data_IF_013567689539
#
_entry.id   IF_013567689539
#
_cell.length_a   1.000
_cell.length_b   1.000
_cell.length_c   1.000
_cell.angle_alpha   90.00
_cell.angle_beta   90.00
_cell.angle_gamma   90.00
#
_symmetry.space_group_name_H-M   'P 1'
#
loop_
_entity.id
_entity.type
_entity.pdbx_description
1 polymer ?
#
# COMPACT_ATOMS: atom_id res chain seq x y z
N UNK A 1 44.90 -43.96 42.93
CA UNK A 1 44.05 -42.89 41.89
C UNK A 1 43.00 -43.06 41.13
N UNK A 2 42.65 -41.80 41.61
CA UNK A 2 41.46 -41.34 41.66
C UNK A 2 40.81 -40.68 40.30
N UNK A 3 40.37 -41.04 39.57
CA UNK A 3 39.98 -40.41 37.71
C UNK A 3 38.61 -39.89 38.22
N UNK A 4 39.05 -38.40 38.57
CA UNK A 4 37.73 -36.91 38.41
C UNK A 4 36.96 -37.14 37.45
N UNK A 5 35.99 -37.75 36.96
CA UNK A 5 35.35 -37.65 35.35
C UNK A 5 34.64 -36.74 35.81
N UNK A 6 34.01 -35.90 36.94
CA UNK A 6 32.75 -35.14 36.85
C UNK A 6 32.68 -33.38 35.87
N UNK A 7 33.71 -33.38 35.66
CA UNK A 7 34.01 -31.57 34.75
C UNK A 7 33.51 -31.37 33.89
N UNK A 8 33.23 -32.56 32.63
CA UNK A 8 33.49 -32.43 31.07
C UNK A 8 31.73 -32.44 30.70
N UNK A 9 31.23 -33.02 31.37
CA UNK A 9 29.44 -33.54 30.68
C UNK A 9 28.58 -32.01 31.24
N UNK A 10 29.08 -31.80 32.66
CA UNK A 10 28.31 -30.28 32.69
C UNK A 10 28.49 -29.29 32.06
N UNK A 11 29.17 -29.02 31.40
CA UNK A 11 29.74 -27.97 30.41
C UNK A 11 29.35 -28.11 28.90
N UNK A 12 29.32 -29.17 28.42
CA UNK A 12 29.00 -29.94 27.37
C UNK A 12 26.86 -29.81 27.53
N UNK A 13 26.28 -29.84 28.45
CA UNK A 13 24.92 -29.80 28.97
C UNK A 13 24.69 -28.44 29.01
N UNK A 14 25.33 -27.65 30.00
CA UNK A 14 24.79 -26.21 30.21
C UNK A 14 24.79 -25.32 28.19
N UNK A 15 26.08 -25.57 27.62
CA UNK A 15 26.01 -25.20 26.01
C UNK A 15 24.58 -25.32 25.39
N UNK A 16 24.66 -26.49 25.64
CA UNK A 16 23.43 -27.21 24.82
C UNK A 16 21.88 -26.60 25.12
N UNK A 17 21.83 -26.35 26.53
CA UNK A 17 20.31 -25.74 26.94
C UNK A 17 20.74 -24.46 26.41
N UNK A 18 21.92 -23.48 26.92
CA UNK A 18 21.57 -22.10 26.39
C UNK A 18 21.58 -22.22 24.85
N UNK A 19 21.76 -22.50 23.98
CA UNK A 19 21.84 -22.64 22.68
C UNK A 19 20.42 -22.58 22.35
N UNK A 20 19.66 -23.03 22.90
CA UNK A 20 17.80 -23.80 22.83
C UNK A 20 17.05 -22.60 23.04
N UNK A 21 17.61 -22.15 23.90
CA UNK A 21 16.95 -20.71 25.20
C UNK A 21 17.29 -19.86 24.36
N UNK A 22 18.18 -19.73 23.91
CA UNK A 22 18.67 -18.03 22.86
C UNK A 22 17.87 -18.31 21.48
N UNK A 23 17.77 -19.59 21.03
CA UNK A 23 16.94 -19.69 20.14
C UNK A 23 15.65 -19.35 20.08
N UNK A 24 15.02 -20.37 21.08
CA UNK A 24 14.01 -20.16 21.20
C UNK A 24 13.35 -18.68 21.72
N UNK A 25 13.94 -18.01 22.63
CA UNK A 25 13.96 -16.82 22.58
C UNK A 25 13.72 -15.65 21.06
N UNK A 26 14.57 -16.40 20.80
CA UNK A 26 14.77 -15.54 19.51
C UNK A 26 13.50 -15.69 18.34
N UNK A 27 13.11 -17.05 18.16
CA UNK A 27 11.45 -17.18 17.67
C UNK A 27 10.80 -16.28 18.18
N UNK A 28 10.41 -16.74 20.03
CA UNK A 28 9.25 -15.62 20.14
C UNK A 28 9.58 -14.53 19.66
N UNK A 29 10.39 -13.45 19.65
CA UNK A 29 10.65 -12.15 19.64
C UNK A 29 10.65 -12.40 18.01
N UNK A 30 10.89 -13.00 16.92
CA UNK A 30 10.60 -12.78 15.71
C UNK A 30 8.74 -13.20 15.36
N UNK A 31 8.66 -13.82 15.96
CA UNK A 31 7.00 -13.79 16.04
C UNK A 31 6.13 -13.29 16.48
N UNK A 32 6.33 -12.24 17.68
CA UNK A 32 5.46 -11.03 18.35
C UNK A 32 5.46 -9.72 17.36
N UNK A 33 7.00 -9.69 16.77
CA UNK A 33 7.72 -8.34 15.80
C UNK A 33 6.37 -8.34 14.83
N UNK A 34 6.50 -9.65 13.84
CA UNK A 34 5.85 -9.83 12.59
C UNK A 34 4.19 -9.64 12.97
N UNK A 35 3.76 -10.34 14.34
CA UNK A 35 2.36 -9.98 14.54
C UNK A 35 1.85 -8.32 14.89
N UNK A 36 2.89 -7.77 14.99
CA UNK A 36 3.08 -6.57 15.34
C UNK A 36 2.68 -5.44 14.03
N UNK A 37 3.24 -6.09 13.14
CA UNK A 37 3.63 -5.12 11.77
C UNK A 37 2.19 -5.61 10.91
N UNK A 38 1.76 -7.06 11.06
CA UNK A 38 0.06 -7.31 10.61
C UNK A 38 -0.87 -6.04 11.57
N UNK A 39 -0.79 -6.29 12.36
CA UNK A 39 -1.43 -5.18 12.80
C UNK A 39 -1.93 -3.65 12.43
N UNK A 40 -0.41 -3.32 12.06
CA UNK A 40 -0.17 -1.95 11.68
C UNK A 40 -0.39 -1.75 10.53
N UNK A 41 -0.66 -2.93 9.81
CA UNK A 41 -0.89 -3.05 8.27
C UNK A 41 -2.57 -2.88 8.40
N UNK A 42 -3.21 -3.53 9.29
CA UNK A 42 -4.79 -3.62 9.58
C UNK A 42 -5.32 -1.79 9.85
N UNK A 43 -4.62 -1.24 10.53
CA UNK A 43 -4.72 0.02 11.30
C UNK A 43 -4.48 0.98 9.77
N UNK A 44 -3.82 0.93 8.83
CA UNK A 44 -3.51 1.55 7.86
C UNK A 44 -4.52 1.26 7.24
N UNK A 45 -5.03 -0.01 6.94
CA UNK A 45 -5.88 -0.25 5.60
C UNK A 45 -7.52 0.47 6.50
N UNK A 46 -7.91 0.57 7.63
CA UNK A 46 -8.68 0.99 8.25
C UNK A 46 -8.82 2.45 7.64
N UNK A 47 -7.55 3.44 8.10
CA UNK A 47 -7.85 4.92 8.06
C UNK A 47 -7.65 5.30 6.88
N UNK A 48 -7.15 4.07 5.66
CA UNK A 48 -7.00 4.72 4.18
C UNK A 48 -8.34 4.55 3.40
N UNK A 49 -9.47 3.13 4.10
CA UNK A 49 -10.96 3.44 3.58
C UNK A 49 -11.46 4.05 4.08
N UNK A 50 -11.27 4.75 5.67
CA UNK A 50 -12.31 5.72 6.36
C UNK A 50 -12.12 6.94 5.52
N UNK A 51 -11.19 7.64 4.81
CA UNK A 51 -10.35 8.69 4.28
C UNK A 51 -11.06 8.69 2.80
N UNK A 52 -10.97 7.31 1.97
CA UNK A 52 -11.18 7.31 1.08
C UNK A 52 -13.01 7.26 0.88
N UNK A 53 -13.07 5.87 1.25
CA UNK A 53 -14.57 5.61 1.27
C UNK A 53 -15.67 6.06 0.32
N UNK A 54 -16.52 5.24 -0.40
CA UNK A 54 -17.38 5.62 -1.76
C UNK A 54 -18.79 4.73 -0.92
N UNK A 55 -19.69 5.85 -1.46
CA UNK A 55 -21.10 5.15 -1.18
C UNK A 55 -21.78 4.24 -1.34
N UNK A 56 -21.10 4.29 -2.86
CA UNK A 56 -21.92 3.03 -3.70
C UNK A 56 -20.78 1.53 -3.59
N UNK A 57 -19.53 1.46 -2.98
CA UNK A 57 -19.29 0.60 -2.81
C UNK A 57 -18.77 0.31 -1.72
N UNK A 58 -18.86 -0.88 -1.15
CA UNK A 58 -18.78 -1.79 0.23
C UNK A 58 -16.80 -1.56 0.15
N UNK A 59 -16.17 -1.24 1.46
CA UNK A 59 -15.11 -1.64 1.27
C UNK A 59 -14.35 -3.16 1.23
N UNK A 60 -13.41 -3.40 0.57
CA UNK A 60 -12.95 -4.71 0.42
C UNK A 60 -12.30 -5.36 1.71
N UNK A 61 -12.30 -6.58 1.39
CA UNK A 61 -12.08 -7.28 3.27
C UNK A 61 -10.64 -7.61 2.69
N UNK A 62 -9.58 -6.97 3.94
CA UNK A 62 -8.32 -7.49 3.58
C UNK A 62 -7.53 -8.44 4.27
N UNK A 63 -6.94 -9.29 3.54
CA UNK A 63 -6.20 -10.73 3.92
C UNK A 63 -4.49 -10.59 3.46
N UNK A 64 -4.10 -11.39 4.20
CA UNK A 64 -3.25 -11.53 4.05
C UNK A 64 -2.58 -13.34 3.31
N UNK A 65 -1.31 -13.03 2.89
CA UNK A 65 -0.90 -14.51 1.79
C UNK A 65 0.35 -14.12 1.98
N UNK A 66 0.92 -15.85 2.76
CA UNK A 66 2.40 -16.35 2.60
C UNK A 66 2.52 -16.69 0.84
N UNK A 67 1.92 -16.89 -0.41
CA UNK A 67 2.86 -16.39 -1.30
C UNK A 67 3.65 -15.55 -1.71
N UNK A 68 4.02 -15.78 -2.63
CA UNK A 68 5.53 -14.69 -2.74
C UNK A 68 5.75 -14.36 -4.11
N UNK A 69 4.48 -13.97 -5.22
CA UNK A 69 4.07 -13.73 -6.52
C UNK A 69 3.60 -12.48 -6.74
N UNK A 70 3.27 -11.74 -5.95
CA UNK A 70 1.82 -10.79 -6.70
C UNK A 70 2.23 -9.22 -5.30
N UNK A 71 3.25 -9.43 -4.67
CA UNK A 71 3.65 -7.97 -3.72
C UNK A 71 1.85 -7.79 -2.67
N UNK A 72 0.71 -7.04 -3.89
CA UNK A 72 -0.57 -6.98 -3.28
C UNK A 72 -1.24 -6.88 -4.52
N UNK A 73 -2.55 -7.47 -4.10
CA UNK A 73 -3.65 -7.57 -5.23
C UNK A 73 -4.97 -7.35 -5.00
N UNK A 74 -5.96 -6.98 -6.02
CA UNK A 74 -7.24 -7.12 -5.55
C UNK A 74 -7.72 -8.25 -5.90
N UNK A 75 -9.00 -8.81 -5.64
CA UNK A 75 -9.80 -10.33 -5.95
C UNK A 75 -10.85 -9.91 -5.96
N UNK A 76 -12.05 -11.26 -5.97
CA UNK A 76 -13.44 -10.76 -5.74
C UNK A 76 -13.54 -11.04 -4.29
N UNK A 77 -12.72 -11.31 -3.35
CA UNK A 77 -12.76 -11.76 -2.17
C UNK A 77 -12.37 -10.46 -1.25
N UNK A 78 -11.38 -9.29 -1.91
CA UNK A 78 -10.94 -8.31 -1.40
C UNK A 78 -9.48 -7.58 -1.61
N UNK A 79 -8.35 -7.36 -0.94
CA UNK A 79 -7.29 -6.85 -1.30
C UNK A 79 -6.24 -8.39 -0.31
N UNK A 80 -5.62 -8.67 -1.18
CA UNK A 80 -4.30 -9.22 -0.28
C UNK A 80 -3.21 -8.75 -0.40
N UNK A 81 -2.52 -8.74 0.98
CA UNK A 81 -1.16 -8.31 0.31
C UNK A 81 -0.12 -9.61 0.93
N UNK A 82 1.03 -9.79 0.44
CA UNK A 82 1.79 -11.38 0.70
C UNK A 82 2.41 -10.47 1.74
N UNK A 83 2.81 -11.53 2.86
CA UNK A 83 3.44 -11.34 4.11
C UNK A 83 4.96 -10.71 3.81
N UNK A 84 5.74 -11.37 2.40
CA UNK A 84 6.75 -10.90 2.16
C UNK A 84 6.53 -9.53 2.07
N UNK A 85 5.69 -9.12 1.19
CA UNK A 85 5.45 -7.39 0.89
C UNK A 85 5.68 -6.79 2.71
N UNK A 86 4.90 -6.95 3.55
CA UNK A 86 4.68 -6.49 5.19
C UNK A 86 6.48 -6.93 5.68
N UNK A 87 6.98 -8.28 5.44
CA UNK A 87 8.40 -8.63 6.04
C UNK A 87 9.44 -7.29 5.40
N UNK A 88 9.24 -6.99 4.03
CA UNK A 88 10.33 -6.46 3.24
C UNK A 88 10.59 -5.00 4.35
N UNK A 89 9.59 -4.26 3.98
CA UNK A 89 9.40 -3.42 4.96
C UNK A 89 9.50 -3.36 6.22
N UNK A 90 8.74 -4.02 6.95
CA UNK A 90 8.70 -4.30 8.98
C UNK A 90 9.78 -4.19 9.13
N UNK A 91 9.93 -3.19 10.22
CA UNK A 91 10.89 -2.37 11.48
C UNK A 91 11.86 -1.64 10.45
N UNK A 92 11.83 -1.08 9.47
CA UNK A 92 12.41 -0.44 8.34
C UNK A 92 11.77 0.95 8.62
N UNK A 93 12.40 2.32 8.68
CA UNK A 93 11.53 3.44 8.90
C UNK A 93 10.85 3.96 7.89
N UNK A 94 9.87 4.70 7.34
CA UNK A 94 8.67 4.94 7.13
C UNK A 94 7.87 3.86 6.63
N UNK A 95 8.10 2.56 7.23
CA UNK A 95 7.49 1.60 7.30
C UNK A 95 5.49 1.86 6.97
N UNK A 96 5.23 2.50 7.86
CA UNK A 96 3.48 3.20 7.30
C UNK A 96 3.34 3.56 6.40
N UNK A 97 4.22 4.58 6.02
CA UNK A 97 4.02 5.35 4.31
C UNK A 97 4.36 4.65 3.62
N UNK A 98 5.18 3.41 3.26
CA UNK A 98 5.27 2.68 2.30
C UNK A 98 4.23 1.26 2.26
N UNK A 99 3.67 0.99 3.24
CA UNK A 99 2.43 0.28 3.45
C UNK A 99 1.13 0.63 2.77
N UNK A 100 1.64 2.36 3.48
CA UNK A 100 0.26 2.87 2.83
C UNK A 100 0.11 2.71 1.41
N UNK A 101 1.05 3.25 0.91
CA UNK A 101 1.59 3.29 -1.08
C UNK A 101 0.53 2.14 -1.58
N UNK A 102 1.33 1.08 -1.23
CA UNK A 102 0.67 0.17 -1.57
C UNK A 102 -0.57 -0.50 -1.51
N UNK A 103 -0.98 0.02 -0.30
CA UNK A 103 -2.40 -0.27 0.23
C UNK A 103 -3.54 0.70 -0.85
N UNK A 104 -3.38 1.97 -0.80
CA UNK A 104 -3.93 3.31 -1.41
C UNK A 104 -4.03 2.45 -3.32
N UNK A 105 -2.64 2.11 -3.79
CA UNK A 105 -2.61 1.51 -4.94
C UNK A 105 -3.81 0.87 -5.24
N UNK A 106 -4.18 -0.59 -4.37
CA UNK A 106 -4.63 -1.92 -4.82
C UNK A 106 -6.00 -1.20 -4.37
N UNK A 107 -6.21 -0.11 -3.63
CA UNK A 107 -7.85 0.67 -3.07
C UNK A 107 -8.13 1.33 -4.38
N UNK A 108 -7.24 2.19 -4.97
CA UNK A 108 -7.67 3.09 -6.20
C UNK A 108 -7.48 2.21 -7.66
N UNK A 109 -7.61 1.19 -7.77
CA UNK A 109 -7.84 0.02 -8.61
C UNK A 109 -9.48 -0.29 -8.42
N UNK A 110 -9.43 -0.65 -6.71
CA UNK A 110 -11.12 -0.53 -6.38
C UNK A 110 -12.08 0.42 -6.91
N UNK A 111 -11.44 1.56 -6.37
CA UNK A 111 -13.05 2.54 -6.32
C UNK A 111 -12.64 3.36 -7.22
N UNK A 112 -11.91 3.46 -8.37
CA UNK A 112 -11.76 3.64 -9.83
C UNK A 112 -12.11 2.70 -10.44
N UNK A 113 -13.19 1.87 -10.16
CA UNK A 113 -14.10 0.31 -11.04
C UNK A 113 -13.18 0.13 -12.12
N UNK A 114 -11.36 0.01 -12.34
CA UNK A 114 -11.21 -0.68 -13.09
C UNK A 114 -11.11 -1.71 -13.51
N UNK A 115 -12.27 -2.29 -14.66
CA UNK A 115 -13.17 -3.31 -14.64
C UNK A 115 -12.29 -4.65 -15.43
N UNK A 116 -10.94 -4.67 -15.23
CA UNK A 116 -10.47 -5.89 -15.39
C UNK A 116 -9.44 -6.56 -13.94
N UNK A 117 -9.66 -5.91 -12.80
CA UNK A 117 -9.31 -5.99 -11.87
C UNK A 117 -9.15 -7.66 -11.36
N UNK A 118 -9.56 -8.57 -11.99
CA UNK A 118 -9.14 -9.82 -11.23
C UNK A 118 -8.13 -11.25 -11.27
N UNK A 119 -7.16 -10.06 -11.82
CA UNK A 119 -6.20 -10.28 -12.74
C UNK A 119 -4.91 -9.59 -12.71
N UNK A 120 -4.83 -8.10 -12.01
CA UNK A 120 -4.03 -7.08 -12.08
C UNK A 120 -3.61 -6.26 -10.70
N UNK A 121 -3.45 -5.86 -10.46
CA UNK A 121 -2.57 -5.44 -9.44
C UNK A 121 -1.08 -5.46 -9.41
N UNK A 122 0.02 -5.07 -8.52
CA UNK A 122 1.62 -5.62 -8.74
C UNK A 122 1.32 -7.12 -8.35
N UNK A 123 0.27 -8.06 -9.56
CA UNK A 123 0.60 -9.18 -9.50
C UNK A 123 1.21 -9.44 -10.38
N UNK A 124 2.44 -10.08 -10.54
CA UNK A 124 3.37 -10.44 -11.98
C UNK A 124 3.13 -11.85 -12.50
N UNK A 125 2.45 -12.28 -11.57
CA UNK A 125 2.81 -13.90 -11.87
C UNK A 125 1.68 -14.81 -12.69
N UNK A 126 0.56 -14.02 -13.17
CA UNK A 126 -0.08 -14.76 -14.12
C UNK A 126 -0.25 -14.42 -15.43
N UNK A 127 0.99 -13.33 -15.82
CA UNK A 127 1.02 -12.78 -17.10
C UNK A 127 2.13 -13.53 -18.02
N UNK A 128 2.90 -14.67 -17.26
CA UNK A 128 3.27 -15.39 -17.88
C UNK A 128 3.48 -16.30 -19.02
N UNK A 129 1.83 -16.89 -18.76
CA UNK A 129 0.85 -17.97 -19.27
C UNK A 129 0.35 -17.92 -20.46
N UNK A 130 -0.11 -17.19 -20.89
CA UNK A 130 -1.24 -17.00 -22.45
C UNK A 130 -1.37 -15.75 -22.67
N UNK A 131 -0.79 -15.41 -24.12
CA UNK A 131 -1.02 -14.08 -25.05
C UNK A 131 -1.06 -14.72 -26.10
N UNK A 132 -2.71 -14.28 -26.30
CA UNK A 132 -4.03 -14.58 -27.50
C UNK A 132 -3.53 -13.08 -28.51
N UNK A 133 -2.77 -12.80 -29.47
CA UNK A 133 -2.58 -12.01 -30.29
C UNK A 133 -4.10 -11.69 -30.56
N UNK A 134 -4.97 -10.77 -30.36
CA UNK A 134 -6.02 -10.38 -31.19
C UNK A 134 -5.81 -8.73 -31.11
N UNK A 135 -6.39 -7.91 -32.09
CA UNK A 135 -6.56 -6.26 -32.42
C UNK A 135 -7.09 -5.80 -31.12
N UNK A 136 -8.05 -6.53 -30.41
CA UNK A 136 -9.05 -5.98 -29.08
C UNK A 136 -7.71 -5.84 -28.30
N UNK A 137 -6.29 -6.17 -28.56
CA UNK A 137 -5.44 -6.38 -27.62
C UNK A 137 -4.66 -5.05 -26.91
N UNK A 138 -4.45 -4.16 -28.20
CA UNK A 138 -3.92 -2.88 -27.98
C UNK A 138 -4.86 -1.68 -27.57
N UNK A 139 -5.83 -1.91 -27.58
CA UNK A 139 -6.64 -0.98 -26.55
C UNK A 139 -6.60 -1.33 -25.44
N UNK A 140 -6.75 -2.81 -25.19
CA UNK A 140 -6.42 -3.20 -23.53
C UNK A 140 -5.30 -3.06 -23.19
N UNK A 141 -3.85 -2.98 -23.88
CA UNK A 141 -3.19 -2.68 -23.18
C UNK A 141 -2.66 -0.79 -23.09
N UNK A 142 -3.10 -0.08 -23.77
CA UNK A 142 -3.45 1.44 -23.41
C UNK A 142 -4.15 1.67 -22.39
N UNK A 143 -5.39 1.08 -22.37
CA UNK A 143 -6.14 0.78 -21.40
C UNK A 143 -5.42 0.61 -19.51
N UNK A 144 -4.32 -0.57 -19.38
CA UNK A 144 -4.04 -1.15 -18.36
C UNK A 144 -2.80 -0.21 -17.94
N UNK A 145 -2.08 0.33 -19.45
CA UNK A 145 -1.53 2.09 -18.60
C UNK A 145 -1.88 2.86 -18.17
N UNK A 146 -3.20 3.75 -18.31
CA UNK A 146 -3.75 4.20 -17.83
C UNK A 146 -4.16 4.20 -16.50
N UNK A 147 -4.54 2.69 -16.10
CA UNK A 147 -5.42 2.86 -15.15
C UNK A 147 -4.24 2.19 -14.15
N UNK A 148 -3.06 1.49 -14.70
CA UNK A 148 -1.68 1.79 -13.68
C UNK A 148 -1.49 3.41 -13.10
N UNK A 149 -1.21 4.08 -14.02
CA UNK A 149 -0.75 5.65 -13.78
C UNK A 149 -2.30 5.93 -12.94
N UNK A 150 -3.00 6.13 -12.96
CA UNK A 150 -3.93 6.79 -12.00
C UNK A 150 -4.17 5.94 -10.63
N UNK A 151 -3.83 4.51 -10.69
CA UNK A 151 -4.02 3.49 -9.65
C UNK A 151 -2.69 4.39 -8.84
N UNK A 152 -1.06 5.00 -9.14
CA UNK A 152 -0.18 5.80 -8.63
C UNK A 152 -0.22 6.99 -8.25
N UNK A 153 -1.09 7.44 -9.04
CA UNK A 153 -1.53 9.22 -8.84
C UNK A 153 -2.61 8.95 -7.24
N UNK A 154 -3.39 8.47 -7.35
CA UNK A 154 -4.45 8.26 -6.53
C UNK A 154 -4.16 7.58 -5.18
N UNK A 155 -3.36 6.77 -5.20
CA UNK A 155 -2.42 5.94 -4.34
C UNK A 155 -1.61 7.07 -3.52
N UNK A 156 -0.79 7.87 -3.81
CA UNK A 156 0.21 9.06 -3.65
C UNK A 156 -1.27 10.17 -2.73
N UNK A 157 -2.40 10.60 -3.53
CA UNK A 157 -3.11 11.20 -2.80
C UNK A 157 -3.94 11.19 -1.50
N UNK A 158 -4.67 9.66 -1.83
CA UNK A 158 -5.32 8.77 -0.90
C UNK A 158 -4.77 8.63 0.24
N UNK A 159 -3.61 8.22 0.17
CA UNK A 159 -2.46 7.84 1.51
C UNK A 159 -2.51 9.35 2.11
N UNK A 160 -2.36 10.59 1.47
CA UNK A 160 -1.51 11.61 2.17
C UNK A 160 -3.10 12.10 3.16
N UNK A 161 -4.18 11.82 1.76
CA UNK A 161 -5.21 12.63 2.91
C UNK A 161 -5.56 11.31 4.12
N UNK A 162 -4.98 10.38 4.42
CA UNK A 162 -5.24 9.39 5.48
C UNK A 162 -4.50 9.28 6.15
N UNK A 163 -3.14 10.27 6.42
CA UNK A 163 -2.35 10.91 7.19
C UNK A 163 -0.97 10.05 6.81
N UNK A 164 -0.90 9.87 5.50
CA UNK A 164 0.63 8.87 5.66
C UNK A 164 1.35 9.78 4.07
N UNK A 165 2.29 9.42 4.59
CA UNK A 165 3.51 10.59 3.31
C UNK A 165 3.74 9.40 2.39
N UNK A 166 2.55 9.07 1.64
CA UNK A 166 2.70 8.23 0.59
C UNK A 166 3.34 9.03 -0.76
N UNK A 167 3.13 10.23 -0.96
CA UNK A 167 3.61 11.04 -2.07
C UNK A 167 4.96 11.28 -2.10
N UNK A 168 5.97 11.27 -0.85
CA UNK A 168 7.20 10.98 -0.58
C UNK A 168 7.46 9.94 -0.59
N UNK A 169 7.09 8.71 -0.04
CA UNK A 169 7.92 6.96 0.30
C UNK A 169 7.69 6.75 -1.17
N UNK A 170 6.55 6.98 -2.01
CA UNK A 170 5.92 6.18 -3.05
C UNK A 170 7.15 5.37 -4.20
N UNK A 171 7.89 6.18 -4.45
CA UNK A 171 9.24 5.77 -5.26
C UNK A 171 10.08 4.86 -4.50
N UNK A 172 9.94 5.17 -3.71
CA UNK A 172 11.03 4.25 -2.69
C UNK A 172 10.18 2.47 -2.48
N UNK A 173 9.14 3.04 -2.28
CA UNK A 173 8.41 1.92 -1.84
C UNK A 173 7.81 0.44 -3.24
N UNK A 174 8.09 1.54 -4.59
CA UNK A 174 8.43 0.72 -5.54
C UNK A 174 9.93 0.09 -6.19
N UNK A 175 10.61 0.88 -5.71
CA UNK A 175 12.06 0.46 -6.16
C UNK A 175 12.44 -1.13 -5.04
N UNK A 176 12.09 -0.25 -3.85
CA UNK A 176 12.44 -1.83 -2.87
C UNK A 176 11.67 -3.04 -3.79
N UNK A 177 10.03 -3.00 -4.11
CA UNK A 177 9.28 -4.24 -4.25
C UNK A 177 9.65 -4.39 -5.59
N UNK A 178 10.10 -3.90 -6.63
CA UNK A 178 10.74 -4.30 -7.73
C UNK A 178 11.91 -5.24 -8.19
N UNK A 179 12.89 -4.91 -6.58
CA UNK A 179 14.71 -5.06 -6.17
C UNK A 179 14.07 -7.01 -5.60
N UNK A 180 12.85 -7.09 -4.43
CA UNK A 180 12.61 -7.37 -3.39
C UNK A 180 11.88 -9.00 -4.27
N UNK A 181 11.14 -8.74 -5.21
CA UNK A 181 10.51 -9.55 -6.22
C UNK A 181 10.90 -9.79 -7.27
N UNK A 182 12.07 -9.10 -8.02
CA UNK A 182 13.03 -9.21 -8.98
C UNK A 182 12.22 -8.90 -10.36
N UNK A 183 11.15 -7.71 -10.04
CA UNK A 183 10.35 -7.71 -11.24
C UNK A 183 11.02 -7.25 -12.37
N UNK A 184 10.23 -7.50 -13.56
CA UNK A 184 10.98 -6.65 -14.84
C UNK A 184 10.57 -5.29 -15.15
N UNK A 185 11.68 -4.71 -15.63
CA UNK A 185 11.54 -3.34 -15.54
C UNK A 185 10.28 -2.53 -16.72
N UNK A 186 10.36 -3.57 -17.57
CA UNK A 186 9.41 -3.83 -18.95
C UNK A 186 8.52 -4.86 -18.63
N UNK A 187 7.17 -4.61 -19.38
CA UNK A 187 6.14 -5.64 -18.91
C UNK A 187 4.88 -5.36 -20.23
N UNK A 188 4.96 -5.55 -21.24
CA UNK A 188 3.63 -5.57 -22.27
C UNK A 188 2.23 -5.23 -21.65
N UNK A 189 2.00 -4.48 -21.50
CA UNK A 189 1.12 -3.82 -21.33
C UNK A 189 0.60 -3.11 -20.22
N UNK A 190 1.74 -2.96 -19.33
CA UNK A 190 1.83 -1.90 -18.15
C UNK A 190 2.89 -1.10 -18.26
N UNK A 191 2.98 0.25 -17.66
CA UNK A 191 3.88 1.08 -17.52
C UNK A 191 5.34 0.53 -17.50
N UNK A 192 6.35 0.61 -18.17
CA UNK A 192 7.49 0.81 -17.71
C UNK A 192 7.71 0.89 -15.73
N UNK A 193 8.53 0.32 -15.63
CA UNK A 193 9.43 1.02 -14.06
C UNK A 193 9.64 2.07 -13.94
N UNK A 194 10.25 2.53 -14.97
CA UNK A 194 10.56 4.34 -15.30
C UNK A 194 9.48 5.27 -15.48
N UNK A 195 8.45 4.91 -16.39
CA UNK A 195 7.47 5.38 -16.50
C UNK A 195 6.02 5.49 -15.53
N UNK A 196 6.37 4.45 -14.48
CA UNK A 196 6.28 4.13 -13.09
C UNK A 196 6.44 5.90 -12.54
N UNK A 197 7.64 6.26 -12.16
CA UNK A 197 8.66 6.89 -11.26
C UNK A 197 8.50 8.11 -12.06
N UNK A 198 8.32 8.69 -13.40
CA UNK A 198 7.64 9.37 -13.99
C UNK A 198 6.69 9.99 -13.58
N UNK A 199 5.93 9.35 -13.55
CA UNK A 199 4.63 9.68 -13.76
C UNK A 199 4.52 10.44 -12.08
N UNK A 200 4.47 9.52 -11.07
CA UNK A 200 4.53 9.69 -9.86
C UNK A 200 5.59 11.33 -9.48
N UNK A 201 6.73 11.38 -9.99
CA UNK A 201 7.50 12.96 -10.03
C UNK A 201 6.98 13.75 -10.68
N UNK A 202 6.17 13.72 -11.82
CA UNK A 202 5.54 14.74 -12.88
C UNK A 202 4.23 15.03 -11.96
N UNK A 203 3.59 14.40 -11.44
CA UNK A 203 2.39 14.53 -10.80
C UNK A 203 2.30 14.51 -9.05
N UNK A 204 3.38 14.63 -8.62
CA UNK A 204 3.55 14.64 -7.50
C UNK A 204 3.41 15.64 -6.43
N UNK A 205 3.45 17.39 -7.17
CA UNK A 205 3.36 18.49 -7.03
C UNK A 205 2.37 18.79 -7.17
N UNK A 206 1.75 18.56 -8.49
CA UNK A 206 -0.32 18.11 -8.49
C UNK A 206 -0.93 17.87 -7.45
N UNK A 207 -0.74 16.36 -7.09
CA UNK A 207 -1.12 15.41 -5.97
C UNK A 207 -0.84 16.71 -4.30
N UNK A 208 0.33 16.93 -4.18
CA UNK A 208 0.30 17.13 -3.49
C UNK A 208 -0.26 18.94 -2.73
N UNK A 209 -0.22 19.76 -3.90
CA UNK A 209 -1.35 20.94 -3.74
C UNK A 209 -2.64 20.60 -3.10
N UNK A 210 -3.40 19.52 -3.68
CA UNK A 210 -4.74 19.12 -4.33
C UNK A 210 -4.74 18.55 -2.32
N UNK A 211 -3.77 17.91 -1.56
CA UNK A 211 -3.72 17.34 -0.72
C UNK A 211 -3.21 18.23 0.94
N UNK A 212 -2.71 19.47 0.25
CA UNK A 212 -2.51 21.08 1.15
C UNK A 212 -3.97 21.49 0.96
N UNK A 213 -4.68 21.49 0.21
CA UNK A 213 -5.66 22.32 -0.03
C UNK A 213 -7.13 21.60 0.43
N UNK A 214 -7.35 19.87 1.06
CA UNK A 214 -7.65 19.23 1.68
C UNK A 214 -7.50 19.66 2.95
N UNK A 215 -5.94 19.88 3.66
CA UNK A 215 -5.55 20.31 5.09
C UNK A 215 -6.34 21.41 5.20
N UNK A 216 -6.10 22.67 4.45
CA UNK A 216 -6.59 24.10 4.68
C UNK A 216 -7.89 23.94 4.54
N UNK A 217 -8.82 23.14 3.76
CA UNK A 217 -10.06 22.97 3.92
C UNK A 217 -10.63 22.49 5.61
N UNK A 218 -9.95 21.70 5.77
CA UNK A 218 -10.38 21.16 7.55
C UNK A 218 -9.99 22.19 8.52
N UNK A 219 -9.22 22.99 8.10
CA UNK A 219 -8.62 24.02 8.86
C UNK A 219 -9.58 25.48 8.92
N UNK A 220 -10.21 25.32 7.74
CA UNK A 220 -11.03 27.27 7.37
C UNK A 220 -12.33 26.31 8.22
N UNK A 221 -12.71 25.02 7.79
CA UNK A 221 -13.77 24.36 8.38
C UNK A 221 -13.84 24.35 10.00
N UNK A 222 -12.79 23.74 10.44
CA UNK A 222 -12.75 23.67 12.00
C UNK A 222 -12.91 25.33 12.71
N UNK A 223 -11.79 26.05 11.74
CA UNK A 223 -12.03 27.81 12.08
C UNK A 223 -13.77 28.40 12.27
N UNK A 224 -14.51 27.55 11.70
CA UNK A 224 -15.82 28.06 11.12
C UNK A 224 -16.29 29.57 10.25
N UNK A 225 -14.75 28.79 9.12
CA UNK A 225 -14.91 29.53 7.85
C UNK A 225 -14.81 28.69 6.55
N UNK A 226 -16.36 28.83 6.50
CA UNK A 226 -17.34 27.95 5.61
C UNK A 226 -16.92 28.05 4.41
N UNK A 227 -16.98 29.30 4.10
CA UNK A 227 -17.07 29.58 2.46
C UNK A 227 -15.48 29.13 1.63
N UNK A 228 -14.40 29.39 2.64
CA UNK A 228 -13.26 29.10 2.28
C UNK A 228 -12.76 27.65 2.25
N UNK A 229 -13.54 26.99 3.09
CA UNK A 229 -13.60 25.36 3.26
C UNK A 229 -14.11 24.66 2.30
N UNK A 230 -15.21 25.31 1.55
CA UNK A 230 -16.34 24.87 0.54
C UNK A 230 -15.33 25.06 -0.85
N UNK A 231 -14.82 26.00 -0.87
CA UNK A 231 -13.90 26.37 -1.85
C UNK A 231 -12.94 25.51 -2.21
N UNK A 232 -12.30 25.08 -1.18
CA UNK A 232 -11.20 24.14 -1.37
C UNK A 232 -11.93 22.72 -1.50
N UNK A 233 -12.55 22.25 -1.04
CA UNK A 233 -13.12 21.34 -1.59
C UNK A 233 -13.85 20.80 -2.70
N UNK A 234 -14.08 21.75 -3.27
CA UNK A 234 -14.84 21.75 -4.56
C UNK A 234 -13.70 21.70 -5.41
N UNK A 235 -12.83 22.24 -4.96
CA UNK A 235 -11.43 22.61 -6.21
C UNK A 235 -10.80 21.00 -6.32
N UNK A 236 -10.71 20.73 -5.22
CA UNK A 236 -10.60 19.23 -5.34
C UNK A 236 -11.06 17.75 -5.87
N UNK A 237 -13.23 18.14 -5.73
CA UNK A 237 -13.66 17.30 -6.60
C UNK A 237 -13.83 18.12 -8.01
N UNK A 238 -13.31 19.10 -8.81
CA UNK A 238 -13.27 19.64 -10.09
C UNK A 238 -11.79 19.04 -10.72
N UNK A 239 -10.98 19.20 -10.09
CA UNK A 239 -10.00 18.22 -10.25
C UNK A 239 -10.13 16.80 -10.19
N UNK A 240 -11.21 16.10 -9.82
CA UNK A 240 -11.89 14.39 -10.02
C UNK A 240 -11.11 13.79 -8.83
N UNK A 241 -10.25 14.04 -7.83
CA UNK A 241 -10.20 13.97 -6.71
C UNK A 241 -11.34 13.45 -5.73
N UNK A 242 -12.02 12.59 -5.50
CA UNK A 242 -12.76 12.48 -4.62
C UNK A 242 -12.82 11.63 -3.51
N UNK A 243 -13.15 11.68 -2.71
CA UNK A 243 -13.38 10.60 -1.36
C UNK A 243 -14.69 11.33 -0.19
N UNK A 244 -14.49 9.94 0.39
CA UNK A 244 -16.04 9.75 1.26
C UNK A 244 -15.96 11.26 2.21
N UNK A 245 -14.46 11.87 2.55
CA UNK A 245 -14.25 12.39 3.75
C UNK A 245 -14.45 13.82 3.22
N UNK A 246 -13.76 14.35 1.88
CA UNK A 246 -13.98 15.45 1.08
C UNK A 246 -15.51 15.87 0.55
N UNK A 247 -16.49 14.78 0.58
CA UNK A 247 -18.06 15.08 0.45
C UNK A 247 -18.20 15.04 1.68
N UNK A 248 -17.82 14.92 2.69
CA UNK A 248 -18.79 15.08 4.24
C UNK A 248 -18.13 15.98 4.48
N UNK A 249 -17.10 16.80 4.34
CA UNK A 249 -16.59 17.82 4.96
C UNK A 249 -16.65 19.35 3.75
N UNK A 250 -17.28 19.21 2.70
CA UNK A 250 -18.12 19.99 1.81
C UNK A 250 -19.37 20.05 2.02
N UNK A 251 -20.11 18.76 2.38
CA UNK A 251 -21.36 18.84 2.74
C UNK A 251 -21.49 19.56 4.27
N UNK A 252 -20.57 19.43 5.19
CA UNK A 252 -20.97 20.11 6.51
C UNK A 252 -20.72 21.64 6.27
N UNK A 253 -19.33 22.34 4.96
CA UNK A 253 -19.24 23.52 4.85
C UNK A 253 -20.56 24.16 4.20
N UNK A 254 -21.49 23.18 3.67
CA UNK A 254 -22.66 24.11 2.93
C UNK A 254 -24.17 24.16 4.08
N UNK A 255 -24.03 23.27 5.61
CA UNK A 255 -24.74 22.94 6.13
C UNK A 255 -24.62 24.54 7.45
N UNK A 256 -23.51 24.55 7.69
CA UNK A 256 -23.01 25.21 8.47
C UNK A 256 -23.03 27.20 8.61
#
# INVERSE_FOLDING_TARGET
MKINLGGRISFVFLKFTMNKVYLFLFLIHFSSFANNCNNSVKEIYQNIITSIGNNSLYPPELHFSDETRSVAYMSSKGITIEQKTIDLFCGKGNFEDKIAYIIAHELAHYYLEHSWMSNTGLSYASSIGEFVEDSSSLYSVKQKKLSESQADLYAGFYGQIAGYNTLGFGEEALTEVYESYSLPKELNGYPSFDERIDILNSRRNKANDLALLFELGNVFLKNKNYNSAKYCFEFILKNKFNSREIYNNLGLSYLL
#
